data_IF_911585423270
#
_entry.id   IF_911585423270
#
_cell.length_a   1.000
_cell.length_b   1.000
_cell.length_c   1.000
_cell.angle_alpha   90.00
_cell.angle_beta   90.00
_cell.angle_gamma   90.00
#
_symmetry.space_group_name_H-M   'P 1'
#
loop_
_entity.id
_entity.type
_entity.pdbx_description
1 polymer ?
#
# COMPACT_ATOMS: atom_id res chain seq x y z
N UNK A 1 5.68 2.65 -4.06
CA UNK A 1 6.42 3.14 -2.97
C UNK A 1 7.62 2.43 -2.66
N UNK A 2 8.99 2.08 -2.76
CA UNK A 2 9.91 1.79 -3.27
C UNK A 2 9.85 0.81 -3.84
N UNK A 3 10.83 -0.48 -4.06
CA UNK A 3 11.78 -1.26 -5.39
C UNK A 3 9.80 -1.64 -6.36
N UNK A 4 9.07 -1.87 -5.82
CA UNK A 4 8.38 -2.86 -6.52
C UNK A 4 6.64 -2.06 -6.19
N UNK A 5 6.41 -1.14 -5.44
CA UNK A 5 5.29 -0.50 -5.46
C UNK A 5 3.75 -1.15 -6.39
N UNK A 6 3.11 -0.44 -6.26
CA UNK A 6 1.41 -0.53 -6.86
C UNK A 6 1.69 -1.96 -7.64
N UNK A 7 1.34 -3.12 -7.36
CA UNK A 7 0.79 -4.36 -7.99
C UNK A 7 -0.30 -4.42 -8.89
N UNK A 8 -0.16 -3.81 -10.52
CA UNK A 8 -1.27 -3.98 -10.99
C UNK A 8 -2.50 -4.94 -10.62
N UNK A 9 -2.23 -5.66 -10.73
CA UNK A 9 -2.99 -7.20 -10.67
C UNK A 9 -3.92 -7.41 -9.35
N UNK A 10 -3.42 -6.80 -8.26
CA UNK A 10 -4.04 -6.08 -6.70
C UNK A 10 -4.95 -5.14 -6.37
N UNK A 11 -4.75 -4.18 -7.68
CA UNK A 11 -5.11 -2.59 -7.52
C UNK A 11 -6.26 -3.08 -8.53
N UNK A 12 -5.97 -3.89 -9.48
CA UNK A 12 -7.04 -3.90 -10.47
C UNK A 12 -8.29 -4.84 -9.71
N UNK A 13 -7.90 -5.90 -9.10
CA UNK A 13 -8.56 -7.18 -8.94
C UNK A 13 -9.06 -7.64 -7.32
N UNK A 14 -7.77 -6.91 -6.46
CA UNK A 14 -7.95 -7.11 -5.28
C UNK A 14 -8.68 -5.79 -4.30
N UNK A 15 -7.86 -4.83 -4.36
CA UNK A 15 -8.46 -3.50 -3.98
C UNK A 15 -10.46 -3.20 -4.12
N UNK A 16 -11.09 -3.16 -5.13
CA UNK A 16 -11.92 -2.83 -5.10
C UNK A 16 -12.84 -4.13 -4.20
N UNK A 17 -11.98 -5.30 -3.72
CA UNK A 17 -13.13 -6.17 -2.89
C UNK A 17 -12.92 -5.92 -1.49
N UNK A 18 -11.61 -5.37 -0.99
CA UNK A 18 -11.09 -4.66 0.31
C UNK A 18 -12.21 -3.82 0.68
N UNK A 19 -12.39 -2.55 -0.52
CA UNK A 19 -13.36 -1.67 -0.50
C UNK A 19 -15.28 -1.94 -0.18
N UNK A 20 -15.08 -2.83 -1.10
CA UNK A 20 -16.50 -3.42 -0.80
C UNK A 20 -16.74 -4.15 -0.13
N UNK A 21 -15.91 -4.80 0.94
CA UNK A 21 -16.49 -5.63 1.92
C UNK A 21 -15.90 -5.06 3.59
N UNK A 22 -15.49 -3.54 3.18
CA UNK A 22 -15.07 -2.33 4.19
C UNK A 22 -13.97 -3.32 5.18
N UNK A 23 -13.23 -3.82 4.56
CA UNK A 23 -11.66 -4.52 5.33
C UNK A 23 -11.09 -3.04 5.70
N UNK A 24 -10.79 -3.20 6.95
CA UNK A 24 -9.78 -2.33 8.13
C UNK A 24 -8.38 -1.91 7.24
N UNK A 25 -7.87 -3.09 7.43
CA UNK A 25 -6.43 -3.04 6.98
C UNK A 25 -5.96 -3.73 5.65
N UNK A 26 -5.27 -3.74 5.12
CA UNK A 26 -4.34 -4.91 4.34
C UNK A 26 -3.20 -4.82 4.48
N UNK A 27 -2.43 -6.08 4.89
CA UNK A 27 -1.36 -6.03 5.32
C UNK A 27 -0.42 -6.76 4.32
N UNK A 28 1.04 -6.49 4.27
CA UNK A 28 1.85 -7.20 2.96
C UNK A 28 3.05 -6.56 3.35
N UNK A 29 4.50 -7.25 2.45
CA UNK A 29 5.41 -7.00 2.49
C UNK A 29 6.22 -7.36 1.20
N UNK A 30 7.05 -8.01 1.05
CA UNK A 30 8.19 -7.70 -0.71
C UNK A 30 8.37 -6.73 -0.73
N UNK A 31 8.21 -5.22 -0.46
CA UNK A 31 9.41 -4.39 -0.48
C UNK A 31 9.81 -4.28 0.83
N UNK A 32 11.47 -4.28 0.99
CA UNK A 32 12.03 -4.36 2.50
C UNK A 32 12.43 -3.22 3.14
N UNK A 33 10.58 -2.92 3.46
CA UNK A 33 10.83 -1.40 3.82
C UNK A 33 9.39 -1.38 4.99
N UNK A 34 9.50 -0.24 5.39
CA UNK A 34 8.25 -0.46 6.21
C UNK A 34 7.42 1.47 5.66
N UNK A 35 6.52 1.09 5.56
CA UNK A 35 5.14 2.13 4.65
C UNK A 35 3.61 2.07 5.35
N UNK A 36 3.08 3.44 5.41
CA UNK A 36 1.50 3.01 5.69
C UNK A 36 0.54 4.31 4.61
N UNK A 37 0.49 3.47 4.24
CA UNK A 37 -0.37 4.40 3.19
C UNK A 37 -1.97 4.34 3.33
N UNK A 38 -2.59 4.75 3.27
CA UNK A 38 -4.42 5.09 3.49
C UNK A 38 -5.12 5.44 2.29
N UNK A 39 -5.78 5.20 1.68
CA UNK A 39 -7.11 6.05 0.63
C UNK A 39 -8.51 5.93 1.48
N UNK A 40 -9.32 6.77 0.88
CA UNK A 40 -10.78 6.71 0.99
C UNK A 40 -11.26 6.68 -0.34
N UNK A 41 -12.15 5.56 -0.67
CA UNK A 41 -13.05 5.17 -1.54
C UNK A 41 -14.63 5.28 -1.55
N UNK A 42 -15.72 5.92 -1.65
CA UNK A 42 -16.82 6.03 -1.45
C UNK A 42 -17.20 6.33 0.13
N UNK A 43 -16.13 7.51 0.77
CA UNK A 43 -16.13 7.15 2.59
C UNK A 43 -16.09 6.04 3.17
N UNK A 44 -14.98 4.75 2.55
CA UNK A 44 -14.50 3.82 3.42
C UNK A 44 -13.18 4.13 3.06
N UNK A 45 -12.84 4.39 4.31
CA UNK A 45 -11.21 4.37 4.60
C UNK A 45 -10.84 3.07 4.37
N UNK A 46 -9.49 2.81 4.04
CA UNK A 46 -8.66 1.89 3.78
C UNK A 46 -6.80 1.82 4.76
N UNK A 47 -6.71 1.12 5.54
CA UNK A 47 -5.31 1.25 5.97
C UNK A 47 -4.53 -0.09 4.91
N UNK A 48 -3.30 0.27 4.40
CA UNK A 48 -2.53 -0.69 3.83
C UNK A 48 -0.99 -0.23 4.47
N UNK A 49 -0.49 -1.34 5.54
CA UNK A 49 0.50 -1.55 5.94
C UNK A 49 1.70 -2.41 5.09
N UNK A 50 2.39 -1.83 5.07
CA UNK A 50 3.94 -3.03 3.82
C UNK A 50 4.95 -3.10 5.49
N UNK A 51 5.17 -3.87 5.63
CA UNK A 51 5.68 -4.89 6.87
C UNK A 51 6.86 -5.79 6.31
N UNK A 52 7.62 -5.20 5.34
CA UNK A 52 8.32 -6.05 5.00
C UNK A 52 10.10 -5.65 5.75
N UNK A 53 10.50 -4.99 6.84
CA UNK A 53 11.71 -4.75 7.23
C UNK A 53 12.28 -5.84 8.28
N UNK A 54 12.00 -6.98 7.83
CA UNK A 54 12.37 -8.00 9.07
C UNK A 54 13.70 -8.61 8.49
N UNK A 55 14.40 -8.21 7.97
CA UNK A 55 15.68 -9.13 7.79
C UNK A 55 16.45 -7.89 6.95
N UNK A 56 16.38 -7.62 5.56
CA UNK A 56 17.11 -6.66 4.62
C UNK A 56 16.06 -4.89 4.82
N UNK A 57 16.55 -3.67 4.83
CA UNK A 57 15.90 -2.37 5.13
C UNK A 57 16.43 -2.01 4.02
N UNK A 58 15.57 -1.27 2.91
CA UNK A 58 15.92 -0.43 1.84
C UNK A 58 15.46 0.86 2.26
N UNK A 59 15.84 2.00 1.42
CA UNK A 59 15.71 3.28 1.81
C UNK A 59 15.26 3.56 -0.02
N UNK A 60 14.35 3.12 -0.62
CA UNK A 60 14.64 3.48 -2.11
C UNK A 60 12.86 4.04 -2.22
N UNK A 61 12.35 5.02 -2.94
CA UNK A 61 11.34 5.70 -2.85
C UNK A 61 11.02 5.66 -4.71
N UNK A 62 11.12 4.90 -5.43
CA UNK A 62 11.06 4.60 -7.17
C UNK A 62 9.70 4.76 -7.75
N UNK A 63 8.68 4.27 -6.75
CA UNK A 63 7.60 4.10 -7.36
C UNK A 63 6.56 5.40 -6.59
N UNK A 64 7.39 6.63 -5.77
CA UNK A 64 6.77 7.66 -4.95
C UNK A 64 5.74 7.96 -5.71
N UNK A 65 6.07 8.60 -7.15
CA UNK A 65 4.89 9.18 -7.90
C UNK A 65 3.74 8.27 -8.61
N UNK A 66 3.92 6.75 -8.38
CA UNK A 66 2.72 5.60 -8.85
C UNK A 66 1.74 5.52 -7.60
N UNK A 67 1.56 6.29 -6.88
CA UNK A 67 0.97 6.44 -5.50
C UNK A 67 -0.25 7.66 -5.75
N UNK A 68 -1.32 7.56 -4.92
CA UNK A 68 -2.07 8.72 -5.44
C UNK A 68 -1.39 10.11 -4.28
N UNK A 69 -1.41 11.19 -4.47
CA UNK A 69 -0.82 12.24 -3.43
C UNK A 69 -1.81 12.26 -2.43
N UNK A 70 -0.68 11.72 -1.55
CA UNK A 70 -1.27 12.12 0.06
C UNK A 70 -1.66 11.19 0.44
N UNK A 71 -1.83 9.69 -0.29
CA UNK A 71 -1.94 8.48 0.41
C UNK A 71 -0.67 7.62 1.43
N UNK A 72 0.52 8.06 1.14
CA UNK A 72 1.46 7.70 1.71
C UNK A 72 1.67 8.51 3.01
N UNK A 73 1.75 8.38 4.05
CA UNK A 73 1.60 8.71 5.63
C UNK A 73 2.82 8.63 5.97
N UNK A 74 3.17 7.59 5.96
CA UNK A 74 4.59 6.90 6.83
C UNK A 74 5.32 5.90 5.49
#
# INVERSE_FOLDING_TARGET
VAEHGPTKCLVDRLRPLLHQYRVTAYLCGHDHNLQHLADDVDGIHMDYFVVGAGDIVQNNHDHADDVPAGSLKY
#
